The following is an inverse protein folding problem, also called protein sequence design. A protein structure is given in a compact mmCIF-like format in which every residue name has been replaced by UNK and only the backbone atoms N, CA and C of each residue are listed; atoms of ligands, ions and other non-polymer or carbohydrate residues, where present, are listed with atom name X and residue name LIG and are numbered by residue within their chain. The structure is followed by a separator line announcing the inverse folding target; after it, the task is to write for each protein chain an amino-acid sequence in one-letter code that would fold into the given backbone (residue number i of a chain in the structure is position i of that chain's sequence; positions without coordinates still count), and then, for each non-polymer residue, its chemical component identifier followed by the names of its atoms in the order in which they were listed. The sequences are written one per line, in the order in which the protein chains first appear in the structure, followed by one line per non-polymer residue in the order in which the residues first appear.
data_IF_315883880030
#
_entry.id   IF_315883880030
#
_cell.length_a   1.000
_cell.length_b   1.000
_cell.length_c   1.000
_cell.angle_alpha   90.00
_cell.angle_beta   90.00
_cell.angle_gamma   90.00
#
_symmetry.space_group_name_H-M   'P 1'
#
loop_
_entity.id
_entity.type
_entity.pdbx_description
1 polymer ?
#
# COMPACT_ATOMS: atom_id res chain seq x y z
N UNK A 1 -54.77 33.28 13.67
CA UNK A 1 -55.53 33.48 14.83
C UNK A 1 -54.88 33.88 15.89
N UNK A 2 -53.93 34.63 16.18
CA UNK A 2 -54.32 35.93 17.66
C UNK A 2 -54.26 35.53 18.64
N UNK A 3 -53.30 35.73 18.99
CA UNK A 3 -52.85 37.13 20.23
C UNK A 3 -53.24 36.52 21.45
N UNK A 4 -52.25 36.71 22.70
CA UNK A 4 -52.67 37.50 23.70
C UNK A 4 -51.23 37.42 24.41
N UNK A 5 -50.74 39.35 24.85
CA UNK A 5 -51.16 39.83 25.83
C UNK A 5 -51.09 39.31 27.34
N UNK A 6 -50.07 40.15 28.10
CA UNK A 6 -49.45 41.98 28.43
C UNK A 6 -49.03 41.92 29.44
N UNK A 7 -48.38 42.49 29.96
CA UNK A 7 -47.88 43.41 31.32
C UNK A 7 -47.25 42.91 32.30
N UNK A 8 -46.79 43.54 33.28
CA UNK A 8 -46.89 44.81 34.05
C UNK A 8 -45.78 45.42 34.45
N UNK A 9 -44.89 46.45 34.39
CA UNK A 9 -44.42 47.64 35.12
C UNK A 9 -44.05 47.56 36.52
N UNK A 10 -42.87 48.37 37.03
CA UNK A 10 -42.71 48.79 38.39
C UNK A 10 -41.98 48.15 39.09
N UNK A 11 -41.04 48.67 39.64
CA UNK A 11 -40.40 49.79 40.99
C UNK A 11 -39.40 50.57 41.11
N UNK A 12 -40.13 51.43 42.28
CA UNK A 12 -39.52 52.89 42.86
C UNK A 12 -37.98 52.18 43.55
N UNK A 13 -37.67 53.23 43.17
CA UNK A 13 -36.76 53.92 44.18
C UNK A 13 -36.19 53.85 45.87
N UNK A 14 -34.91 54.61 46.01
CA UNK A 14 -34.36 55.00 47.36
C UNK A 14 -33.60 54.07 48.56
N UNK A 15 -32.03 54.08 48.85
CA UNK A 15 -31.42 53.91 49.49
C UNK A 15 -31.30 54.00 50.91
N UNK A 16 -30.28 53.11 51.08
CA UNK A 16 -29.71 53.10 52.91
C UNK A 16 -28.26 52.49 52.26
N UNK A 17 -27.37 54.39 52.93
CA UNK A 17 -26.01 54.05 52.92
C UNK A 17 -25.87 53.68 54.16
N UNK A 18 -24.64 52.02 54.91
CA UNK A 18 -24.21 52.19 55.79
C UNK A 18 -22.52 51.52 55.49
N UNK A 19 -21.94 52.23 56.53
CA UNK A 19 -20.86 52.32 56.81
C UNK A 19 -19.41 50.75 57.07
N UNK A 20 -18.65 51.32 56.59
CA UNK A 20 -17.09 50.08 56.33
C UNK A 20 -16.76 49.49 57.67
N UNK A 21 -16.75 48.16 57.62
CA UNK A 21 -15.50 47.55 58.23
C UNK A 21 -14.66 45.98 58.04
N UNK A 22 -13.65 46.44 57.41
CA UNK A 22 -12.57 45.27 57.78
C UNK A 22 -12.69 43.44 57.82
N UNK A 23 -11.64 43.52 56.35
CA UNK A 23 -10.74 42.26 56.22
C UNK A 23 -11.52 41.17 56.84
N UNK A 24 -11.31 39.86 55.90
CA UNK A 24 -10.68 38.71 56.52
C UNK A 24 -10.09 37.89 55.22
N UNK A 25 -8.89 37.69 54.84
CA UNK A 25 -7.94 36.87 53.80
C UNK A 25 -8.33 35.31 54.35
N UNK A 26 -8.77 34.47 53.30
CA UNK A 26 -8.44 33.00 53.21
C UNK A 26 -7.69 32.49 51.79
N UNK A 27 -6.49 31.65 52.31
CA UNK A 27 -5.43 31.87 51.11
C UNK A 27 -5.37 30.74 49.82
N UNK A 28 -4.53 31.70 49.29
CA UNK A 28 -4.43 31.32 47.62
C UNK A 28 -3.66 30.03 47.69
N UNK A 29 -3.99 28.74 48.48
CA UNK A 29 -3.32 27.80 48.48
C UNK A 29 -3.14 26.46 47.09
N UNK A 30 -4.31 26.52 46.46
CA UNK A 30 -4.73 25.64 45.30
C UNK A 30 -4.49 25.23 43.99
N UNK A 31 -4.24 26.65 43.54
CA UNK A 31 -4.13 26.82 42.02
C UNK A 31 -3.16 26.00 41.46
N UNK A 32 -1.80 26.46 42.10
CA UNK A 32 -0.78 25.92 41.46
C UNK A 32 -0.35 24.35 41.37
N UNK A 33 -0.97 23.80 42.40
CA UNK A 33 -0.80 22.14 42.33
C UNK A 33 -1.93 21.31 41.27
N UNK A 34 -3.31 22.07 41.29
CA UNK A 34 -4.18 21.48 40.05
C UNK A 34 -3.67 21.72 38.66
N UNK A 35 -3.00 22.76 38.38
CA UNK A 35 -2.33 23.41 37.42
C UNK A 35 -0.75 22.46 36.66
N UNK A 36 -0.20 21.68 37.91
CA UNK A 36 1.04 20.51 37.84
C UNK A 36 0.38 19.53 37.65
N UNK A 37 -0.38 19.40 38.14
CA UNK A 37 -1.20 18.18 37.71
C UNK A 37 -2.03 17.94 36.32
N UNK A 38 -2.77 18.75 35.88
CA UNK A 38 -3.12 18.85 34.79
C UNK A 38 -2.07 18.99 33.85
N UNK A 39 -0.63 19.52 33.72
CA UNK A 39 0.32 19.27 33.07
C UNK A 39 0.89 18.16 33.06
N UNK A 40 0.99 17.68 33.85
CA UNK A 40 1.75 16.39 34.07
C UNK A 40 0.99 14.72 33.51
N UNK A 41 -0.42 15.25 33.48
CA UNK A 41 -1.18 14.29 33.04
C UNK A 41 -1.31 14.70 31.60
N UNK A 42 -1.11 15.98 30.96
CA UNK A 42 -0.68 15.67 29.46
C UNK A 42 0.23 15.63 28.44
N UNK A 43 1.28 15.47 29.54
CA UNK A 43 2.82 15.20 29.26
C UNK A 43 2.75 13.96 29.66
N UNK A 44 1.71 12.88 30.17
CA UNK A 44 1.86 11.27 30.21
C UNK A 44 0.90 10.44 29.03
N UNK A 45 -0.11 11.71 29.00
CA UNK A 45 -1.13 11.07 27.87
C UNK A 45 -0.42 11.12 26.04
N UNK A 46 0.86 12.44 26.24
CA UNK A 46 1.54 12.77 24.73
C UNK A 46 2.61 11.92 24.58
N UNK A 47 3.32 11.74 26.16
CA UNK A 47 4.11 9.88 25.18
C UNK A 47 4.01 8.55 25.36
N UNK A 48 2.54 8.80 26.17
CA UNK A 48 1.76 7.44 25.72
C UNK A 48 1.65 7.31 24.12
N UNK A 49 1.29 8.75 23.37
CA UNK A 49 0.48 8.64 21.96
C UNK A 49 1.69 8.40 21.40
N UNK A 50 3.02 9.17 21.29
CA UNK A 50 4.02 8.70 20.59
C UNK A 50 4.68 7.10 20.84
N UNK A 51 4.32 6.58 21.48
CA UNK A 51 4.88 5.10 21.83
C UNK A 51 3.87 4.12 21.08
N UNK A 52 2.78 4.59 20.96
CA UNK A 52 1.41 3.28 20.14
C UNK A 52 1.97 4.30 19.12
N UNK A 53 2.18 5.11 17.87
CA UNK A 53 2.61 5.42 17.04
C UNK A 53 4.38 4.82 16.41
N UNK A 54 4.40 4.17 17.21
CA UNK A 54 5.96 3.88 16.80
C UNK A 54 6.12 2.39 16.28
N UNK A 55 5.02 1.80 16.96
CA UNK A 55 4.48 0.51 16.72
C UNK A 55 4.38 -0.34 15.62
N UNK A 56 3.41 0.75 14.65
CA UNK A 56 3.10 0.92 13.16
C UNK A 56 3.38 1.16 12.32
N UNK A 57 4.65 0.77 12.18
CA UNK A 57 5.18 0.47 10.58
C UNK A 57 4.84 -0.45 10.10
N UNK A 58 3.19 -0.32 9.88
CA UNK A 58 3.05 -1.17 8.48
C UNK A 58 3.93 -1.26 6.80
N UNK A 59 4.62 -2.18 7.32
CA UNK A 59 5.83 -2.01 5.77
C UNK A 59 4.70 -2.51 4.63
N UNK A 60 4.20 -2.15 4.18
CA UNK A 60 3.19 -2.04 2.72
C UNK A 60 3.88 -2.89 1.84
N UNK A 61 3.67 -3.49 1.33
CA UNK A 61 4.48 -4.36 -0.01
C UNK A 61 4.38 -3.49 -0.76
N UNK A 62 6.09 -4.10 -1.51
CA UNK A 62 6.20 -2.76 -2.33
C UNK A 62 5.54 -3.19 -3.27
N UNK A 63 4.74 -2.28 -4.32
CA UNK A 63 3.64 -2.26 -5.67
C UNK A 63 4.66 -3.08 -6.98
N UNK A 64 3.75 -4.28 -7.57
CA UNK A 64 4.40 -4.68 -8.67
C UNK A 64 3.31 -4.10 -9.45
N UNK A 65 4.22 -3.18 -10.66
CA UNK A 65 3.97 -2.88 -12.19
C UNK A 65 3.90 -3.68 -12.84
N UNK A 66 2.52 -4.01 -13.33
CA UNK A 66 2.08 -5.32 -14.10
C UNK A 66 1.27 -4.59 -15.30
N UNK A 67 1.64 -4.83 -16.61
CA UNK A 67 1.41 -3.63 -17.97
C UNK A 67 0.97 -5.58 -18.96
N UNK A 68 0.07 -6.20 -19.01
CA UNK A 68 -0.47 -6.62 -20.10
C UNK A 68 -0.81 -6.27 -21.57
N UNK A 69 -0.57 -6.23 -22.62
CA UNK A 69 -0.27 -6.16 -24.01
C UNK A 69 -0.72 -7.11 -24.94
N UNK A 70 -1.52 -6.98 -26.04
CA UNK A 70 -1.90 -7.49 -27.22
C UNK A 70 -0.85 -7.15 -28.21
N UNK A 71 -0.13 -8.02 -27.97
CA UNK A 71 1.70 -7.92 -29.32
C UNK A 71 1.05 -8.32 -31.13
N UNK A 72 1.20 -7.31 -31.71
CA UNK A 72 0.58 -7.67 -33.10
C UNK A 72 1.75 -8.15 -33.35
N UNK A 73 2.90 -7.87 -33.31
CA UNK A 73 4.38 -8.31 -33.78
C UNK A 73 5.28 -8.17 -32.80
N UNK A 74 5.17 -9.54 -32.70
CA UNK A 74 6.63 -10.44 -31.41
C UNK A 74 7.87 -9.90 -32.16
N UNK A 75 8.14 -10.41 -33.45
CA UNK A 75 9.38 -9.81 -34.29
C UNK A 75 9.89 -8.60 -33.82
N UNK A 76 8.91 -7.66 -33.98
CA UNK A 76 8.75 -6.04 -33.94
C UNK A 76 9.52 -5.93 -32.36
N UNK A 77 8.66 -6.11 -31.54
CA UNK A 77 9.24 -5.98 -29.90
C UNK A 77 11.13 -6.46 -30.14
N UNK A 78 11.23 -7.67 -30.29
CA UNK A 78 12.90 -8.23 -30.55
C UNK A 78 13.61 -7.41 -31.42
N UNK A 79 12.90 -6.94 -32.22
CA UNK A 79 13.90 -6.11 -33.03
C UNK A 79 14.01 -4.86 -32.54
N UNK A 80 13.24 -4.33 -31.59
CA UNK A 80 12.98 -2.91 -30.88
C UNK A 80 13.68 -2.77 -29.77
N UNK A 81 14.16 -4.30 -29.25
CA UNK A 81 14.86 -4.37 -28.26
C UNK A 81 16.64 -5.24 -28.07
N UNK A 82 17.72 -5.29 -29.54
CA UNK A 82 18.09 -6.26 -29.53
C UNK A 82 19.71 -6.14 -28.27
N UNK A 83 19.76 -5.06 -27.56
CA UNK A 83 20.59 -5.24 -26.61
C UNK A 83 19.80 -5.40 -24.94
N UNK A 84 19.39 -6.37 -25.08
CA UNK A 84 18.04 -6.60 -24.21
C UNK A 84 18.97 -8.10 -23.78
N UNK A 85 19.54 -8.50 -22.73
CA UNK A 85 20.21 -9.86 -22.47
C UNK A 85 19.02 -10.46 -22.14
N UNK A 86 18.60 -11.73 -22.83
CA UNK A 86 17.07 -12.25 -22.47
C UNK A 86 17.89 -13.51 -21.05
N UNK A 87 17.30 -13.46 -20.03
CA UNK A 87 17.73 -14.45 -19.48
C UNK A 87 16.78 -15.59 -19.24
N UNK A 88 16.41 -16.55 -19.99
CA UNK A 88 15.04 -17.70 -19.76
C UNK A 88 14.86 -17.79 -18.25
N UNK A 89 13.20 -18.07 -18.22
CA UNK A 89 12.45 -18.21 -16.91
C UNK A 89 12.55 -20.20 -16.95
N UNK A 90 12.92 -20.60 -16.05
CA UNK A 90 12.53 -22.27 -15.74
C UNK A 90 11.08 -22.30 -15.78
N UNK A 91 10.77 -23.36 -16.09
CA UNK A 91 9.14 -23.69 -16.67
C UNK A 91 8.98 -25.00 -15.16
N UNK A 92 8.65 -24.21 -14.11
CA UNK A 92 8.68 -25.15 -12.59
C UNK A 92 7.50 -26.71 -13.09
N UNK A 93 6.43 -26.01 -13.57
CA UNK A 93 5.74 -26.67 -14.05
C UNK A 93 4.88 -26.28 -15.04
N UNK A 94 4.23 -27.38 -15.57
CA UNK A 94 3.41 -26.78 -17.17
C UNK A 94 2.56 -28.07 -17.45
N UNK A 95 0.83 -27.43 -17.41
CA UNK A 95 -0.29 -28.68 -18.00
C UNK A 95 -0.59 -28.02 -19.19
N UNK A 96 -1.80 -28.63 -19.84
CA UNK A 96 -2.34 -28.17 -20.96
C UNK A 96 -2.76 -26.39 -20.62
N UNK A 97 -3.52 -26.24 -19.96
CA UNK A 97 -3.55 -24.88 -19.63
C UNK A 97 -2.66 -24.00 -18.23
N UNK A 98 -2.35 -24.54 -18.04
CA UNK A 98 -1.23 -23.74 -17.22
C UNK A 98 -0.09 -24.08 -16.90
N UNK A 99 0.95 -22.92 -16.75
CA UNK A 99 2.37 -23.03 -17.46
C UNK A 99 2.91 -22.23 -15.87
N UNK A 100 3.81 -22.50 -15.38
CA UNK A 100 4.56 -21.80 -14.07
C UNK A 100 5.89 -21.25 -14.67
N UNK A 101 6.12 -20.46 -14.32
CA UNK A 101 7.29 -19.85 -14.89
C UNK A 101 8.17 -19.21 -13.36
N UNK A 102 9.21 -19.62 -12.86
CA UNK A 102 10.26 -18.98 -12.02
C UNK A 102 11.46 -18.73 -12.14
N UNK A 103 12.18 -18.29 -11.21
CA UNK A 103 13.76 -17.83 -10.96
C UNK A 103 13.81 -17.86 -9.61
N UNK A 104 15.56 -18.53 -9.44
CA UNK A 104 15.72 -17.86 -8.13
C UNK A 104 15.27 -19.46 -7.27
N UNK A 105 15.25 -19.11 -5.99
CA UNK A 105 15.23 -20.16 -4.82
C UNK A 105 14.92 -19.47 -3.65
N UNK A 106 13.99 -20.13 -2.83
CA UNK A 106 13.35 -19.29 -1.71
C UNK A 106 14.27 -20.22 -0.77
N UNK A 107 14.61 -18.83 0.10
CA UNK A 107 15.94 -18.61 1.16
C UNK A 107 15.23 -18.94 2.88
N UNK A 108 15.97 -19.06 3.28
CA UNK A 108 15.40 -19.09 4.75
C UNK A 108 15.92 -17.51 5.17
N UNK A 109 14.50 -16.98 5.84
CA UNK A 109 14.18 -15.68 6.37
C UNK A 109 13.89 -14.49 4.88
N UNK A 110 13.74 -15.22 3.68
CA UNK A 110 12.28 -14.11 3.11
C UNK A 110 11.27 -14.42 3.21
N UNK A 111 10.80 -13.26 2.71
CA UNK A 111 8.86 -12.98 2.77
C UNK A 111 8.68 -12.32 1.25
N UNK A 112 7.00 -12.63 0.81
CA UNK A 112 6.48 -12.13 -0.18
C UNK A 112 6.71 -10.65 0.14
N UNK A 113 7.25 -10.40 -0.95
CA UNK A 113 7.61 -8.64 -1.12
C UNK A 113 6.92 -7.85 -2.03
N UNK A 114 6.00 -8.60 -2.82
CA UNK A 114 5.14 -8.00 -3.93
C UNK A 114 4.14 -9.59 -4.57
N UNK A 115 2.70 -9.06 -4.76
CA UNK A 115 2.20 -9.94 -5.75
C UNK A 115 1.37 -9.09 -6.59
N UNK A 116 0.90 -9.84 -7.32
CA UNK A 116 -0.10 -9.03 -8.31
C UNK A 116 -0.47 -10.23 -9.40
N UNK A 117 -1.79 -9.61 -9.69
CA UNK A 117 -2.85 -10.75 -10.30
C UNK A 117 -3.86 -10.10 -11.18
N UNK A 118 -3.66 -10.15 -12.92
CA UNK A 118 -4.98 -9.75 -12.99
C UNK A 118 -5.37 -11.14 -14.55
N UNK A 119 -6.49 -10.53 -15.42
CA UNK A 119 -6.58 -11.10 -16.49
C UNK A 119 -7.56 -10.90 -17.16
N UNK A 120 -7.39 -11.49 -19.00
CA UNK A 120 -8.24 -10.68 -19.96
C UNK A 120 -8.52 -12.24 -20.72
N UNK A 121 -9.48 -11.50 -21.16
CA UNK A 121 -10.34 -12.71 -22.24
C UNK A 121 -10.62 -12.07 -23.64
N UNK A 122 -10.67 -12.96 -24.35
CA UNK A 122 -10.88 -12.67 -26.48
C UNK A 122 -11.85 -13.04 -27.15
N UNK A 123 -12.51 -12.57 -27.81
CA UNK A 123 -13.48 -13.27 -28.74
C UNK A 123 -12.25 -14.05 -30.00
N UNK A 124 -10.72 -13.97 -30.42
CA UNK A 124 -10.35 -14.42 -31.06
C UNK A 124 -8.54 -14.79 -30.23
N UNK A 125 -8.06 -15.65 -30.96
CA UNK A 125 -6.68 -15.76 -30.70
C UNK A 125 -6.02 -14.38 -30.46
N UNK A 126 -5.29 -14.17 -29.75
CA UNK A 126 -4.26 -12.72 -29.50
C UNK A 126 -3.08 -13.62 -29.21
N UNK A 127 -2.03 -12.77 -29.26
CA UNK A 127 -0.85 -13.00 -28.85
C UNK A 127 -0.79 -12.53 -27.66
N UNK A 128 0.10 -11.98 -27.01
CA UNK A 128 -0.05 -11.54 -25.54
C UNK A 128 1.51 -11.27 -24.80
N UNK A 129 1.88 -10.15 -24.76
CA UNK A 129 2.87 -9.60 -23.69
C UNK A 129 2.15 -9.41 -21.69
N UNK A 130 3.08 -10.33 -21.20
CA UNK A 130 2.62 -9.31 -19.97
C UNK A 130 4.36 -8.81 -19.61
N UNK A 131 4.20 -7.50 -19.45
CA UNK A 131 5.97 -7.26 -18.65
C UNK A 131 5.48 -7.08 -17.27
N UNK A 132 6.35 -7.17 -15.83
CA UNK A 132 6.27 -7.30 -14.88
C UNK A 132 7.26 -6.41 -14.25
N UNK A 133 7.02 -5.24 -13.74
CA UNK A 133 8.31 -4.63 -13.01
C UNK A 133 8.23 -4.47 -11.45
N UNK A 134 9.54 -4.95 -10.82
CA UNK A 134 9.23 -4.62 -9.70
C UNK A 134 10.72 -4.00 -9.54
N UNK A 135 10.88 -2.58 -8.19
CA UNK A 135 9.56 -2.43 -7.37
C UNK A 135 8.76 -1.77 -8.62
N UNK A 136 7.59 -1.47 -7.92
CA UNK A 136 6.86 -0.24 -9.03
C UNK A 136 7.88 1.72 -9.31
N UNK A 137 7.90 1.67 -7.97
CA UNK A 137 8.41 2.63 -7.18
C UNK A 137 9.12 2.68 -6.06
N UNK A 138 10.17 3.32 -5.50
CA UNK A 138 11.23 3.15 -4.15
C UNK A 138 12.15 2.05 -4.50
N UNK A 139 12.75 1.80 -3.35
CA UNK A 139 14.18 0.54 -3.47
C UNK A 139 13.11 -0.50 -2.86
N UNK A 140 13.40 -1.98 -3.39
CA UNK A 140 12.40 -2.94 -3.50
C UNK A 140 13.36 -3.81 -2.30
N UNK A 141 12.95 -4.69 -1.89
CA UNK A 141 13.66 -5.64 -1.37
C UNK A 141 14.66 -6.18 -2.19
N UNK A 142 15.50 -7.10 -1.85
CA UNK A 142 16.80 -7.85 -2.71
C UNK A 142 16.02 -8.97 -2.93
N UNK A 143 15.40 -9.13 -4.11
CA UNK A 143 15.09 -10.28 -5.29
C UNK A 143 15.53 -11.73 -4.96
N UNK A 144 15.01 -12.75 -3.98
CA UNK A 144 15.44 -13.99 -4.16
C UNK A 144 14.89 -15.28 -4.93
N UNK A 145 13.40 -14.98 -5.06
CA UNK A 145 12.55 -16.30 -6.19
C UNK A 145 11.19 -15.16 -6.52
N UNK A 146 11.22 -15.80 -7.90
CA UNK A 146 9.85 -15.40 -8.50
C UNK A 146 9.21 -16.32 -8.93
N UNK A 147 8.00 -16.23 -8.55
CA UNK A 147 7.28 -16.93 -9.53
C UNK A 147 6.09 -16.48 -10.00
N UNK A 148 5.62 -16.94 -11.48
CA UNK A 148 4.24 -16.52 -11.92
C UNK A 148 3.31 -17.70 -12.84
N UNK A 149 2.48 -17.90 -11.84
CA UNK A 149 1.51 -18.77 -12.72
C UNK A 149 0.31 -18.44 -13.86
N UNK A 150 0.94 -18.78 -14.87
CA UNK A 150 -0.21 -18.30 -15.88
C UNK A 150 -1.10 -19.40 -16.38
N UNK A 151 -2.62 -18.93 -17.08
CA UNK A 151 -3.56 -19.65 -16.95
C UNK A 151 -3.77 -19.18 -18.16
N UNK A 152 -3.50 -20.11 -19.22
CA UNK A 152 -3.87 -19.70 -21.27
C UNK A 152 -4.66 -21.11 -21.59
N UNK A 153 -4.82 -20.52 -22.57
CA UNK A 153 -6.32 -21.76 -23.29
C UNK A 153 -5.03 -22.03 -24.17
N UNK A 154 -3.66 -21.87 -24.52
CA UNK A 154 -2.43 -22.62 -25.84
C UNK A 154 -1.72 -23.06 -24.64
N UNK A 155 -1.05 -23.75 -25.16
CA UNK A 155 0.19 -24.66 -24.00
C UNK A 155 1.76 -23.75 -24.34
N UNK A 156 1.62 -22.60 -25.73
CA UNK A 156 2.64 -21.81 -25.75
C UNK A 156 2.86 -20.88 -25.45
N UNK A 157 3.94 -20.64 -24.77
CA UNK A 157 4.45 -19.19 -24.10
C UNK A 157 5.96 -19.52 -23.37
N UNK A 158 6.35 -18.07 -23.11
CA UNK A 158 8.00 -18.22 -22.88
C UNK A 158 7.94 -16.89 -22.05
N UNK A 159 8.82 -17.48 -21.16
CA UNK A 159 9.05 -15.85 -20.07
C UNK A 159 10.92 -15.61 -19.61
N UNK A 160 10.76 -14.64 -19.74
CA UNK A 160 12.38 -14.05 -19.58
C UNK A 160 12.67 -12.83 -18.75
N UNK A 161 13.68 -12.55 -17.73
CA UNK A 161 13.98 -11.63 -17.25
C UNK A 161 14.52 -10.41 -18.63
N UNK A 162 14.13 -9.13 -18.39
CA UNK A 162 15.04 -8.53 -19.36
C UNK A 162 16.14 -7.14 -18.43
N UNK A 163 15.54 -7.13 -17.29
CA UNK A 163 16.35 -6.02 -16.32
C UNK A 163 16.49 -6.83 -15.14
N UNK A 164 17.66 -6.61 -14.32
CA UNK A 164 17.70 -6.95 -13.02
C UNK A 164 18.20 -8.16 -12.95
N UNK A 165 17.58 -8.98 -11.77
CA UNK A 165 17.42 -10.32 -11.94
C UNK A 165 17.51 -10.88 -10.01
N UNK A 166 17.92 -12.00 -9.70
CA UNK A 166 17.91 -13.06 -8.32
C UNK A 166 19.02 -11.74 -7.99
N UNK A 167 19.01 -11.70 -6.15
CA UNK A 167 20.51 -10.99 -5.43
C UNK A 167 20.07 -9.41 -6.53
N UNK A 168 19.14 -8.92 -7.02
CA UNK A 168 18.90 -7.23 -6.47
C UNK A 168 17.91 -7.08 -6.25
N UNK A 169 17.87 -5.72 -6.27
CA UNK A 169 16.68 -4.98 -5.80
C UNK A 169 15.62 -4.54 -6.62
N UNK A 170 16.01 -5.10 -8.15
CA UNK A 170 14.82 -4.53 -9.11
C UNK A 170 15.16 -5.76 -10.11
N UNK A 171 14.16 -5.90 -10.86
CA UNK A 171 13.38 -7.11 -11.81
C UNK A 171 12.22 -6.71 -12.82
N UNK A 172 12.87 -6.58 -13.98
CA UNK A 172 12.00 -7.02 -15.12
C UNK A 172 11.66 -8.21 -15.33
N UNK A 173 10.48 -8.94 -16.10
CA UNK A 173 9.99 -10.22 -16.48
C UNK A 173 8.89 -9.53 -17.31
N UNK A 174 9.45 -9.83 -18.64
CA UNK A 174 8.19 -10.59 -20.01
C UNK A 174 8.16 -11.56 -19.98
N UNK A 175 6.47 -12.08 -19.95
CA UNK A 175 5.77 -13.23 -20.02
C UNK A 175 4.88 -13.06 -21.97
N UNK A 176 5.87 -14.05 -22.40
CA UNK A 176 4.87 -14.34 -24.00
C UNK A 176 4.05 -15.62 -23.55
N UNK A 177 2.54 -15.22 -24.68
CA UNK A 177 1.50 -16.50 -24.07
C UNK A 177 0.88 -16.02 -25.70
N UNK A 178 0.95 -17.41 -26.60
CA UNK A 178 0.79 -17.19 -28.32
C UNK A 178 -0.26 -18.09 -28.82
N UNK A 179 -1.75 -17.40 -29.40
CA UNK A 179 -2.59 -17.72 -29.84
C UNK A 179 -3.73 -18.74 -28.93
N UNK A 180 -3.68 -17.44 -27.61
CA UNK A 180 -4.81 -17.73 -26.73
C UNK A 180 -5.92 -16.69 -26.71
N UNK A 181 -7.13 -17.44 -26.35
CA UNK A 181 -8.00 -16.87 -25.79
C UNK A 181 -8.45 -16.09 -24.77
N UNK A 182 -7.45 -16.46 -23.60
CA UNK A 182 -7.30 -15.83 -22.46
C UNK A 182 -5.92 -15.71 -21.30
N UNK A 183 -5.59 -15.20 -21.17
CA UNK A 183 -4.57 -14.91 -20.29
C UNK A 183 -4.87 -14.81 -19.05
N UNK A 184 -4.89 -15.37 -17.82
CA UNK A 184 -4.77 -14.85 -16.57
C UNK A 184 -3.49 -15.58 -15.57
N UNK A 185 -3.01 -14.15 -14.70
CA UNK A 185 -1.83 -14.45 -14.24
C UNK A 185 -2.09 -14.22 -12.52
N UNK A 186 -1.17 -14.85 -11.91
CA UNK A 186 -0.46 -14.85 -10.56
C UNK A 186 1.00 -14.27 -10.39
N UNK A 187 1.55 -13.44 -10.18
CA UNK A 187 2.93 -13.38 -10.09
C UNK A 187 2.83 -12.58 -7.95
N UNK A 188 4.26 -13.29 -7.70
CA UNK A 188 4.81 -13.47 -6.85
C UNK A 188 6.15 -13.54 -6.59
N UNK A 189 6.58 -12.22 -5.82
CA UNK A 189 7.99 -11.98 -5.44
C UNK A 189 8.05 -12.07 -4.14
N UNK A 190 9.27 -12.92 -3.99
CA UNK A 190 10.26 -13.34 -2.64
C UNK A 190 11.55 -12.23 -2.13
N UNK A 191 11.76 -11.89 -0.82
CA UNK A 191 13.16 -11.46 -1.17
C UNK A 191 12.76 -10.95 0.51
N UNK A 192 14.42 -10.15 0.61
CA UNK A 192 14.47 -9.42 2.36
C UNK A 192 14.86 -8.07 2.16
#
# INVERSE_FOLDING_TARGET
MNIKSTSIVGFFSINCTFHQKSSKILPTSDKKAVITLLKMAKLVALILATVVALVASEEQPAAIEAQVEIVQDIGAFKAANPDVELVPLDIARSTRQQIVYSVGNRISGDRLVATDSNGQSWSSLQDVALTLNYPRSGTGAVVTYVQVVVNQSSSQGRGYITAGGIGQRRITLVIEAYSTNYFNYNAQIYGY
#
